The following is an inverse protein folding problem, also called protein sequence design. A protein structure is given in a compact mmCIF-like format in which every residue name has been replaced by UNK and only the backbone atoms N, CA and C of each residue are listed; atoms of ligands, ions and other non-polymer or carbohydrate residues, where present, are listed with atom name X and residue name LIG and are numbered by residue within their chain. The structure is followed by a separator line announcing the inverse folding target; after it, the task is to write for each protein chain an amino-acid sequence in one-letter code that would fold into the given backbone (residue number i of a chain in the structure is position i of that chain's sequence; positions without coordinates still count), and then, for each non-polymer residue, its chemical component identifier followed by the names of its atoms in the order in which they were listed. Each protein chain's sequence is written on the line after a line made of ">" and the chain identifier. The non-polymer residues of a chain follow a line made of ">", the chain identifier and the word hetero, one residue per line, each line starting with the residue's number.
data_IF_654146611315
#
_entry.id   IF_654146611315
#
_cell.length_a   1.000
_cell.length_b   1.000
_cell.length_c   1.000
_cell.angle_alpha   90.00
_cell.angle_beta   90.00
_cell.angle_gamma   90.00
#
_symmetry.space_group_name_H-M   'P 1'
#
loop_
_entity.id
_entity.type
_entity.pdbx_description
1 polymer ?
#
# COMPACT_ATOMS: atom_id res chain seq x y z
N UNK A 1 -0.11 -12.35 33.91
CA UNK A 1 -0.87 -11.06 32.94
C UNK A 1 -1.02 -9.74 33.90
N UNK A 2 -0.21 -9.80 34.80
CA UNK A 2 0.31 -8.50 35.60
C UNK A 2 1.67 -7.47 34.56
N UNK A 3 2.53 -8.43 34.18
CA UNK A 3 3.57 -7.99 33.58
C UNK A 3 3.36 -7.27 32.29
N UNK A 4 1.82 -7.72 31.67
CA UNK A 4 1.99 -6.63 30.50
C UNK A 4 1.59 -4.99 30.17
N UNK A 5 0.76 -5.17 31.86
CA UNK A 5 0.37 -2.85 31.93
C UNK A 5 1.48 -2.59 32.49
N UNK A 6 2.94 -3.13 32.42
CA UNK A 6 3.59 -2.24 32.69
C UNK A 6 4.61 -1.85 31.47
N UNK A 7 4.53 -2.47 30.34
CA UNK A 7 5.27 -2.30 29.41
C UNK A 7 4.66 -1.51 28.38
N UNK A 8 3.17 -1.60 28.89
CA UNK A 8 2.01 -0.59 28.01
C UNK A 8 1.89 1.00 28.60
N UNK A 9 2.32 0.94 29.90
CA UNK A 9 2.10 2.12 30.60
C UNK A 9 3.56 2.79 30.76
N UNK A 10 4.71 2.17 30.33
CA UNK A 10 5.99 2.14 29.90
C UNK A 10 6.24 3.30 28.80
N UNK A 11 5.52 2.40 27.61
CA UNK A 11 5.54 3.06 26.41
C UNK A 11 4.43 4.34 25.86
N UNK A 12 3.84 4.37 26.74
CA UNK A 12 2.83 5.74 26.99
C UNK A 12 3.14 7.18 27.26
N UNK A 13 3.74 6.49 28.63
CA UNK A 13 4.63 7.32 29.93
C UNK A 13 5.90 8.12 28.99
N UNK A 14 6.60 7.64 28.11
CA UNK A 14 7.99 8.09 27.31
C UNK A 14 7.47 8.95 26.12
N UNK A 15 6.22 8.63 25.79
CA UNK A 15 6.10 9.82 24.41
C UNK A 15 5.37 10.62 25.05
N UNK A 16 4.68 11.18 26.29
CA UNK A 16 4.32 11.80 26.88
C UNK A 16 5.20 12.93 27.43
N UNK A 17 6.21 12.47 28.23
CA UNK A 17 7.21 13.42 28.62
C UNK A 17 7.94 14.09 27.06
N UNK A 18 8.10 13.57 26.39
CA UNK A 18 8.59 14.17 25.29
C UNK A 18 7.94 15.34 24.72
N UNK A 19 6.66 14.89 25.03
CA UNK A 19 6.21 16.24 24.53
C UNK A 19 5.88 17.53 25.77
N UNK A 20 6.29 17.06 26.70
CA UNK A 20 5.89 18.51 27.70
C UNK A 20 7.28 19.19 27.98
N UNK A 21 8.31 19.57 27.57
CA UNK A 21 9.40 19.92 27.59
C UNK A 21 9.49 21.85 27.14
N UNK A 22 8.57 22.11 26.41
CA UNK A 22 8.59 23.26 25.98
C UNK A 22 7.54 23.92 25.50
N UNK A 23 6.53 24.20 26.28
CA UNK A 23 5.45 25.71 26.44
C UNK A 23 5.86 26.20 27.62
N UNK A 24 5.88 27.14 28.21
CA UNK A 24 5.83 28.08 29.29
C UNK A 24 5.05 29.24 28.25
N UNK A 25 3.52 29.74 28.47
CA UNK A 25 3.04 30.92 28.16
C UNK A 25 2.13 30.94 29.20
N UNK A 26 1.86 32.16 29.51
CA UNK A 26 1.42 32.81 30.64
C UNK A 26 -0.15 32.64 30.93
N UNK A 27 -0.64 33.29 32.11
CA UNK A 27 -2.00 33.17 32.34
C UNK A 27 -3.04 34.01 32.13
N UNK A 28 -4.29 33.83 31.31
CA UNK A 28 -5.35 35.06 32.19
C UNK A 28 -6.59 34.62 31.70
N UNK A 29 -7.68 34.40 32.77
CA UNK A 29 -9.63 34.66 32.03
C UNK A 29 -10.15 33.72 32.36
N UNK A 30 -10.60 33.94 33.16
CA UNK A 30 -12.00 32.88 33.68
C UNK A 30 -13.43 33.27 33.21
N UNK A 31 -14.30 32.43 32.67
CA UNK A 31 -15.59 32.53 32.97
C UNK A 31 -16.20 31.26 32.56
N UNK A 32 -17.41 31.23 34.09
CA UNK A 32 -17.50 30.51 34.15
C UNK A 32 -19.03 30.31 33.48
N UNK A 33 -20.09 28.96 32.94
CA UNK A 33 -21.42 28.79 32.86
C UNK A 33 -21.66 27.62 32.69
N UNK A 34 -22.82 27.13 34.01
CA UNK A 34 -23.35 25.65 34.04
C UNK A 34 -24.60 26.09 33.38
N UNK A 35 -24.87 24.98 32.50
CA UNK A 35 -26.40 24.41 32.18
C UNK A 35 -26.67 23.27 32.41
N UNK A 36 -27.88 23.14 32.65
CA UNK A 36 -28.66 21.79 33.67
C UNK A 36 -28.64 20.59 32.76
N UNK A 37 -28.58 19.44 32.95
CA UNK A 37 -29.03 17.93 32.51
C UNK A 37 -30.48 17.96 33.33
N UNK A 38 -31.60 17.82 32.40
CA UNK A 38 -32.62 17.16 32.62
C UNK A 38 -32.91 15.89 31.71
N UNK A 39 -33.26 14.55 32.66
CA UNK A 39 -33.97 13.15 32.48
C UNK A 39 -34.87 13.28 32.51
N UNK A 40 -35.62 12.15 31.23
CA UNK A 40 -36.66 11.91 31.55
C UNK A 40 -36.66 10.31 31.29
N UNK A 41 -36.69 9.24 31.78
CA UNK A 41 -37.74 7.75 31.47
C UNK A 41 -38.73 7.72 31.13
N UNK A 42 -39.35 6.63 29.91
CA UNK A 42 -40.38 6.38 29.89
C UNK A 42 -40.05 4.71 28.92
N UNK A 43 -40.47 3.86 29.52
CA UNK A 43 -40.75 2.55 29.15
C UNK A 43 -42.25 2.65 29.40
N UNK A 44 -43.24 1.81 28.31
CA UNK A 44 -43.76 0.73 27.84
C UNK A 44 -43.35 -0.42 27.29
N UNK A 45 -43.96 -2.00 27.84
CA UNK A 45 -44.17 -2.85 27.48
C UNK A 45 -44.96 -3.18 26.19
N UNK A 46 -44.77 -4.56 25.63
CA UNK A 46 -46.03 -4.77 25.31
C UNK A 46 -46.14 -5.54 23.53
N UNK A 47 -45.59 -6.64 23.41
CA UNK A 47 -46.97 -7.37 22.28
C UNK A 47 -46.04 -7.28 21.04
N UNK A 48 -45.72 -9.00 20.84
CA UNK A 48 -45.62 -9.96 19.77
C UNK A 48 -46.57 -9.92 18.70
N UNK A 49 -45.46 -9.43 17.07
CA UNK A 49 -46.38 -9.52 16.28
C UNK A 49 -45.07 -10.37 15.47
N UNK A 50 -46.01 -11.99 14.83
CA UNK A 50 -45.10 -12.27 14.23
C UNK A 50 -44.79 -11.83 12.32
N UNK A 51 -44.28 -11.55 12.12
CA UNK A 51 -44.06 -10.20 10.50
C UNK A 51 -42.72 -11.12 10.08
N UNK A 52 -42.62 -11.64 8.94
CA UNK A 52 -41.95 -12.56 8.06
C UNK A 52 -41.35 -11.60 7.15
N UNK A 53 -40.69 -10.40 8.06
CA UNK A 53 -39.65 -9.63 7.05
C UNK A 53 -39.12 -10.54 5.89
N UNK A 54 -39.08 -10.52 5.02
CA UNK A 54 -38.36 -10.41 3.64
C UNK A 54 -37.07 -9.83 3.29
N UNK A 55 -36.32 -10.74 3.84
CA UNK A 55 -34.56 -10.36 3.72
C UNK A 55 -34.06 -9.26 2.90
N UNK A 56 -33.96 -8.41 2.68
CA UNK A 56 -33.50 -7.55 2.33
C UNK A 56 -32.32 -7.76 2.08
N UNK A 57 -31.91 -8.31 1.23
CA UNK A 57 -30.23 -8.53 1.62
C UNK A 57 -29.47 -7.67 0.57
N UNK A 58 -29.53 -6.71 0.90
CA UNK A 58 -28.82 -5.21 0.96
C UNK A 58 -27.40 -5.67 1.71
N UNK A 59 -26.55 -6.47 1.04
CA UNK A 59 -25.53 -6.86 2.18
C UNK A 59 -24.95 -5.48 2.32
N UNK A 60 -24.93 -5.67 3.53
CA UNK A 60 -23.77 -4.63 4.32
C UNK A 60 -22.33 -5.04 3.93
N UNK A 61 -21.83 -4.45 3.23
CA UNK A 61 -20.10 -5.12 2.61
C UNK A 61 -19.34 -3.84 3.60
N UNK A 62 -18.57 -4.70 4.65
CA UNK A 62 -17.95 -4.14 5.61
C UNK A 62 -16.50 -4.07 5.27
N UNK A 63 -16.41 -3.35 6.16
CA UNK A 63 -14.90 -2.89 6.17
C UNK A 63 -13.87 -4.13 6.10
N UNK A 64 -14.27 -5.34 6.18
CA UNK A 64 -13.32 -6.88 5.63
C UNK A 64 -13.25 -7.25 4.53
N UNK A 65 -14.16 -6.52 3.97
CA UNK A 65 -14.18 -6.97 2.49
C UNK A 65 -13.32 -6.55 2.05
N UNK A 66 -13.05 -5.40 2.19
CA UNK A 66 -12.21 -3.88 1.66
C UNK A 66 -10.86 -5.15 1.85
N UNK A 67 -10.48 -4.97 3.18
CA UNK A 67 -9.08 -5.99 3.32
C UNK A 67 -9.20 -7.28 2.74
N UNK A 68 -9.77 -8.14 2.55
CA UNK A 68 -9.88 -9.04 1.99
C UNK A 68 -9.61 -8.90 0.09
N UNK A 69 -10.24 -7.88 -0.42
CA UNK A 69 -9.81 -7.34 -1.81
C UNK A 69 -8.34 -6.93 -2.11
N UNK A 70 -7.92 -6.20 -1.03
CA UNK A 70 -6.49 -5.33 -1.12
C UNK A 70 -5.48 -6.32 -0.48
N UNK A 71 -6.15 -7.47 -0.23
CA UNK A 71 -4.87 -8.79 0.27
C UNK A 71 -5.19 -9.65 -1.30
N UNK A 72 -6.23 -9.71 -1.73
CA UNK A 72 -6.30 -10.47 -2.66
C UNK A 72 -5.90 -9.92 -3.83
N UNK A 73 -5.39 -8.44 -4.38
CA UNK A 73 -4.79 -7.72 -5.13
C UNK A 73 -3.38 -7.75 -5.18
N UNK A 74 -2.80 -7.93 -3.71
CA UNK A 74 -1.54 -8.20 -2.91
C UNK A 74 -1.08 -9.84 -3.46
N UNK A 75 -2.23 -10.58 -4.06
CA UNK A 75 -1.31 -11.72 -4.60
C UNK A 75 -1.57 -12.67 -3.03
N UNK A 76 -2.13 -12.28 -1.82
CA UNK A 76 -2.82 -13.17 -0.89
C UNK A 76 -4.39 -14.07 -1.36
N UNK A 77 -3.71 -15.48 -0.96
CA UNK A 77 -4.83 -16.14 -1.41
C UNK A 77 -6.23 -15.75 -0.60
N UNK A 78 -6.97 -15.12 -0.80
CA UNK A 78 -8.59 -15.05 -0.59
C UNK A 78 -9.66 -15.49 -1.70
N UNK A 79 -10.48 -16.09 -1.14
CA UNK A 79 -11.57 -16.50 -1.93
C UNK A 79 -12.15 -14.99 -2.93
N UNK A 80 -12.41 -14.99 -4.07
CA UNK A 80 -12.97 -14.42 -5.19
C UNK A 80 -14.05 -14.04 -4.74
N UNK A 81 -14.46 -12.60 -4.49
CA UNK A 81 -16.20 -11.95 -4.13
C UNK A 81 -16.60 -12.22 -5.28
N UNK A 82 -17.68 -12.89 -5.90
CA UNK A 82 -18.42 -13.01 -6.92
C UNK A 82 -20.13 -12.37 -6.54
N UNK A 83 -20.36 -11.57 -7.19
CA UNK A 83 -21.97 -11.02 -6.97
C UNK A 83 -22.78 -12.46 -7.39
N UNK A 84 -23.34 -12.56 -5.98
CA UNK A 84 -24.51 -13.47 -6.30
C UNK A 84 -25.91 -13.34 -7.67
N UNK A 85 -25.68 -14.00 -8.67
CA UNK A 85 -27.01 -13.54 -9.70
C UNK A 85 -28.11 -13.01 -9.63
N UNK A 86 -28.85 -11.65 -9.55
CA UNK A 86 -30.16 -11.61 -9.14
C UNK A 86 -30.70 -12.94 -9.78
N UNK A 87 -31.78 -13.35 -8.98
CA UNK A 87 -32.43 -14.53 -9.13
C UNK A 87 -33.84 -14.03 -10.31
N UNK A 88 -33.87 -14.02 -11.62
CA UNK A 88 -34.49 -14.09 -12.53
C UNK A 88 -35.89 -14.89 -12.80
N UNK A 89 -37.42 -13.91 -12.97
CA UNK A 89 -38.50 -14.93 -13.03
C UNK A 89 -38.18 -16.01 -14.37
N UNK A 90 -38.93 -17.14 -14.03
CA UNK A 90 -38.89 -17.70 -15.17
C UNK A 90 -39.08 -17.86 -16.76
N UNK A 91 -40.26 -16.77 -16.57
CA UNK A 91 -40.77 -16.21 -17.50
C UNK A 91 -39.97 -14.96 -18.12
N UNK A 92 -38.59 -14.79 -17.53
CA UNK A 92 -38.14 -13.70 -17.93
C UNK A 92 -37.20 -13.95 -19.39
N UNK A 93 -37.86 -12.53 -20.31
CA UNK A 93 -37.61 -12.26 -21.97
C UNK A 93 -35.50 -12.40 -21.93
N UNK A 94 -35.72 -12.36 -23.24
CA UNK A 94 -34.01 -11.90 -23.70
C UNK A 94 -33.43 -11.03 -23.12
N UNK A 95 -33.91 -9.78 -23.64
CA UNK A 95 -33.27 -8.60 -22.87
C UNK A 95 -33.39 -8.34 -21.75
N UNK A 96 -34.25 -9.06 -20.84
CA UNK A 96 -34.35 -9.24 -18.85
C UNK A 96 -32.87 -10.08 -18.31
N UNK A 97 -32.73 -11.26 -19.51
CA UNK A 97 -31.95 -12.12 -19.23
C UNK A 97 -30.46 -11.70 -19.38
N UNK A 98 -30.16 -11.13 -20.66
CA UNK A 98 -28.85 -10.14 -21.03
C UNK A 98 -28.60 -8.86 -19.93
N UNK A 99 -29.45 -8.40 -19.52
CA UNK A 99 -29.56 -7.16 -18.72
C UNK A 99 -29.15 -7.84 -17.23
N UNK A 100 -29.54 -9.06 -16.32
CA UNK A 100 -29.18 -9.44 -15.77
C UNK A 100 -27.98 -10.06 -15.64
N UNK A 101 -27.67 -10.46 -16.78
CA UNK A 101 -25.83 -10.77 -17.11
C UNK A 101 -25.04 -9.47 -17.20
N UNK A 102 -25.65 -8.45 -17.64
CA UNK A 102 -24.81 -7.04 -17.38
C UNK A 102 -24.74 -6.58 -16.33
N UNK A 103 -26.00 -6.85 -15.22
CA UNK A 103 -26.04 -6.37 -13.73
C UNK A 103 -24.63 -5.87 -13.13
N UNK A 104 -23.84 -4.64 -13.25
CA UNK A 104 -22.98 -3.78 -12.58
C UNK A 104 -23.06 -4.46 -11.31
N UNK A 105 -22.31 -5.02 -9.88
CA UNK A 105 -22.18 -4.72 -8.60
C UNK A 105 -21.47 -2.77 -8.46
N UNK A 106 -21.53 -3.16 -7.79
CA UNK A 106 -20.74 -1.66 -7.05
C UNK A 106 -20.86 -1.73 -6.11
N UNK A 107 -19.29 -1.18 -5.25
CA UNK A 107 -18.56 -1.10 -3.80
C UNK A 107 -17.89 0.44 -4.28
N UNK A 108 -18.51 0.83 -3.51
CA UNK A 108 -17.66 1.84 -2.66
C UNK A 108 -16.91 2.07 -1.22
N UNK A 109 -15.72 2.80 -1.34
CA UNK A 109 -15.05 2.73 0.05
C UNK A 109 -13.99 3.74 0.01
N UNK A 110 -13.34 4.01 0.90
CA UNK A 110 -12.35 5.20 1.38
C UNK A 110 -11.57 4.55 2.52
N UNK A 111 -10.43 5.26 2.55
CA UNK A 111 -9.66 5.26 3.40
C UNK A 111 -9.05 6.54 3.46
N UNK A 112 -8.61 7.22 5.08
CA UNK A 112 -7.77 8.29 5.12
C UNK A 112 -7.22 7.90 6.35
N UNK A 113 -5.58 8.23 6.00
CA UNK A 113 -4.55 8.01 6.51
C UNK A 113 -3.94 9.40 7.38
N UNK A 114 -3.99 9.63 8.38
CA UNK A 114 -3.17 10.76 9.62
C UNK A 114 -2.07 10.14 9.69
N UNK A 115 -1.07 11.02 9.60
CA UNK A 115 0.54 10.50 10.24
C UNK A 115 1.00 11.69 11.09
N UNK A 116 1.33 11.95 12.29
CA UNK A 116 2.51 12.49 12.98
C UNK A 116 4.02 12.15 13.20
N UNK A 117 4.64 13.06 12.12
CA UNK A 117 6.40 12.62 12.16
C UNK A 117 7.06 13.44 12.97
N UNK A 118 8.31 12.57 13.75
CA UNK A 118 9.45 13.62 14.00
C UNK A 118 10.23 13.00 13.14
N UNK A 119 11.69 13.73 12.75
CA UNK A 119 12.32 13.68 12.46
C UNK A 119 14.13 14.44 12.61
N UNK A 120 15.17 13.75 13.30
CA UNK A 120 16.25 14.40 13.50
C UNK A 120 17.24 14.39 12.09
N UNK A 121 16.69 14.36 11.14
CA UNK A 121 17.60 14.32 10.16
C UNK A 121 18.25 15.23 8.93
N UNK A 122 17.63 16.44 10.34
CA UNK A 122 18.56 18.05 9.71
C UNK A 122 19.35 18.54 10.20
N UNK A 123 20.34 19.36 9.55
CA UNK A 123 21.57 19.65 10.74
C UNK A 123 21.42 21.17 10.05
N UNK A 124 21.65 22.04 11.14
CA UNK A 124 21.92 23.61 11.43
C UNK A 124 23.48 24.28 10.82
N UNK A 125 23.67 25.21 9.71
CA UNK A 125 24.83 25.49 9.74
C UNK A 125 25.64 25.26 10.83
N UNK A 126 25.21 25.54 11.86
CA UNK A 126 26.27 25.04 13.06
C UNK A 126 26.63 23.57 13.31
N UNK A 127 26.07 23.04 12.79
CA UNK A 127 26.27 21.28 13.02
C UNK A 127 25.53 20.83 13.82
N UNK A 128 24.10 21.95 14.69
CA UNK A 128 23.29 20.82 15.43
C UNK A 128 22.46 20.41 14.71
N UNK A 129 21.87 19.32 15.34
CA UNK A 129 20.50 18.58 14.49
C UNK A 129 19.59 19.41 14.92
N UNK A 130 18.53 19.47 14.01
CA UNK A 130 17.08 19.70 14.35
C UNK A 130 16.24 19.10 13.88
N UNK A 131 15.32 18.66 15.05
CA UNK A 131 14.35 17.88 15.11
C UNK A 131 13.19 18.41 13.89
N UNK A 132 12.94 17.88 13.35
CA UNK A 132 11.38 18.25 12.14
C UNK A 132 10.31 17.33 12.50
N UNK A 133 9.23 18.18 13.04
CA UNK A 133 7.99 17.15 13.24
C UNK A 133 6.73 18.01 13.07
N UNK A 134 5.80 17.34 12.25
CA UNK A 134 4.89 18.10 12.04
C UNK A 134 3.22 16.95 11.52
N UNK A 135 2.43 17.30 11.30
CA UNK A 135 1.03 16.75 11.09
C UNK A 135 0.93 16.83 9.35
N UNK A 136 0.38 15.85 8.93
CA UNK A 136 0.59 15.22 7.81
C UNK A 136 -1.02 14.46 7.25
N UNK A 137 -1.55 14.72 6.13
CA UNK A 137 -2.38 13.64 5.44
C UNK A 137 -1.76 13.01 4.55
N UNK A 138 -1.46 11.73 4.86
CA UNK A 138 -0.53 11.02 4.32
C UNK A 138 -1.23 10.10 2.73
N UNK A 139 -2.53 10.15 3.16
CA UNK A 139 -3.46 9.23 2.21
C UNK A 139 -4.90 9.59 2.52
N UNK A 140 -5.47 10.14 1.45
CA UNK A 140 -6.98 9.69 1.30
C UNK A 140 -7.30 9.52 -0.16
N UNK A 141 -7.98 8.69 0.15
CA UNK A 141 -8.54 7.23 -1.30
C UNK A 141 -10.02 7.31 -1.19
N UNK A 142 -10.29 7.30 -2.45
CA UNK A 142 -12.12 7.41 -2.50
C UNK A 142 -11.62 5.88 -3.72
N UNK A 143 -12.48 4.47 -3.41
CA UNK A 143 -12.36 3.82 -4.73
C UNK A 143 -13.93 3.03 -4.84
N UNK A 144 -14.05 2.55 -6.13
CA UNK A 144 -15.22 2.21 -6.55
C UNK A 144 -15.00 0.57 -7.78
N UNK A 145 -15.37 -0.10 -7.12
CA UNK A 145 -14.85 -1.69 -7.74
C UNK A 145 -16.17 -2.32 -7.39
N UNK A 146 -16.36 -3.09 -8.41
CA UNK A 146 -17.23 -3.97 -8.77
C UNK A 146 -17.40 -5.41 -9.91
N UNK A 147 -17.99 -5.98 -10.39
CA UNK A 147 -18.18 -7.07 -11.55
C UNK A 147 -19.43 -6.26 -12.22
N UNK A 148 -19.00 -6.51 -13.49
CA UNK A 148 -19.64 -6.50 -14.85
C UNK A 148 -19.56 -7.81 -15.34
N UNK A 149 -20.63 -7.86 -15.70
CA UNK A 149 -21.05 -9.09 -16.73
C UNK A 149 -20.42 -10.93 -16.05
N UNK A 150 -20.09 -11.19 -14.75
CA UNK A 150 -19.98 -11.74 -14.17
C UNK A 150 -18.09 -11.99 -13.88
N UNK A 151 -17.68 -12.41 -14.84
CA UNK A 151 -16.56 -12.40 -15.26
C UNK A 151 -15.30 -10.87 -15.20
N UNK A 152 -15.89 -10.04 -15.38
CA UNK A 152 -14.93 -8.62 -15.34
C UNK A 152 -15.14 -8.17 -14.50
N UNK A 153 -13.88 -7.98 -13.48
CA UNK A 153 -13.48 -6.93 -12.58
C UNK A 153 -13.34 -6.23 -12.92
N UNK A 154 -13.96 -4.71 -11.78
CA UNK A 154 -13.20 -3.65 -12.49
C UNK A 154 -12.76 -2.80 -11.37
N UNK A 155 -12.06 -1.53 -11.39
CA UNK A 155 -11.48 -0.77 -10.84
C UNK A 155 -11.12 0.92 -10.67
N UNK A 156 -11.70 1.61 -9.65
CA UNK A 156 -11.39 2.46 -10.01
C UNK A 156 -10.96 3.30 -8.68
N UNK A 157 -9.66 3.87 -8.71
CA UNK A 157 -9.73 4.66 -7.00
C UNK A 157 -8.64 5.96 -7.50
N UNK A 158 -9.26 6.91 -6.38
CA UNK A 158 -9.08 8.07 -6.60
C UNK A 158 -7.63 8.55 -5.02
N UNK A 159 -6.51 9.19 -5.02
CA UNK A 159 -5.83 9.87 -4.26
C UNK A 159 -6.21 11.63 -4.43
N UNK A 160 -7.27 11.80 -3.04
CA UNK A 160 -7.54 13.18 -3.17
C UNK A 160 -6.45 14.13 -2.87
N UNK A 161 -5.61 13.64 -2.16
CA UNK A 161 -4.50 14.80 -1.68
C UNK A 161 -3.69 14.56 -2.04
N UNK A 162 -3.41 14.51 -3.69
CA UNK A 162 -2.17 14.01 -4.29
C UNK A 162 -0.85 13.51 -3.94
N UNK A 163 0.06 13.64 -4.53
CA UNK A 163 1.49 12.89 -4.16
C UNK A 163 2.09 13.74 -3.25
N UNK A 164 2.44 13.40 -2.01
CA UNK A 164 3.22 14.16 -0.46
C UNK A 164 4.42 14.51 -1.69
N UNK A 165 4.96 15.99 -1.67
CA UNK A 165 6.08 16.82 -2.06
C UNK A 165 6.12 16.92 -3.52
N UNK A 166 4.81 16.77 -4.41
CA UNK A 166 4.44 16.95 -6.14
C UNK A 166 3.29 17.96 -5.72
N UNK A 167 2.34 17.63 -7.23
CA UNK A 167 1.11 18.82 -6.70
C UNK A 167 -0.14 18.18 -6.37
N UNK A 168 -0.63 18.92 -5.67
CA UNK A 168 -1.45 18.38 -4.17
C UNK A 168 -2.91 18.65 -5.05
N UNK A 169 -2.87 18.03 -6.40
CA UNK A 169 -3.85 18.04 -6.80
C UNK A 169 -4.94 16.34 -6.72
N UNK A 170 -6.30 16.63 -6.84
CA UNK A 170 -6.64 14.96 -6.93
C UNK A 170 -6.07 14.13 -8.28
N UNK A 171 -5.61 12.62 -8.10
CA UNK A 171 -5.31 11.62 -9.26
C UNK A 171 -6.02 10.57 -9.17
N UNK A 172 -5.70 10.25 -10.11
CA UNK A 172 -6.15 8.67 -10.44
C UNK A 172 -5.32 7.58 -9.97
N UNK A 173 -5.43 6.60 -9.32
CA UNK A 173 -3.93 5.80 -9.07
C UNK A 173 -4.81 4.37 -9.35
N UNK A 174 -5.64 3.70 -9.57
CA UNK A 174 -6.06 2.72 -9.79
C UNK A 174 -7.59 3.04 -10.91
N UNK A 175 -7.64 2.61 -12.19
CA UNK A 175 -8.40 2.44 -13.56
C UNK A 175 -8.15 1.15 -14.34
N UNK A 176 -8.70 0.35 -13.96
CA UNK A 176 -8.37 -0.93 -14.85
C UNK A 176 -9.39 -1.99 -14.74
N UNK A 177 -9.72 -2.63 -15.60
CA UNK A 177 -10.62 -3.71 -15.77
C UNK A 177 -9.93 -5.02 -15.82
N UNK A 178 -10.60 -6.38 -15.39
CA UNK A 178 -9.56 -7.45 -15.84
C UNK A 178 -10.86 -8.70 -15.66
N UNK A 179 -10.72 -9.08 -16.80
CA UNK A 179 -11.64 -10.62 -17.07
C UNK A 179 -10.47 -11.86 -16.24
N UNK A 180 -11.53 -12.52 -15.69
CA UNK A 180 -11.04 -13.42 -14.42
C UNK A 180 -12.12 -14.54 -14.81
N UNK A 181 -12.65 -14.84 -15.34
CA UNK A 181 -13.48 -16.63 -16.27
C UNK A 181 -12.51 -17.43 -15.17
N UNK A 182 -11.43 -17.77 -15.76
CA UNK A 182 -10.29 -18.61 -15.22
C UNK A 182 -9.68 -18.64 -14.35
N UNK A 183 -9.08 -19.93 -13.13
CA UNK A 183 -8.04 -19.39 -12.28
C UNK A 183 -6.58 -19.53 -13.10
N UNK A 184 -6.65 -20.27 -14.23
CA UNK A 184 -5.16 -20.34 -14.94
C UNK A 184 -5.28 -19.25 -15.56
N UNK A 185 -6.09 -18.47 -15.90
CA UNK A 185 -5.75 -17.18 -17.07
C UNK A 185 -7.25 -16.06 -16.84
N UNK A 186 -6.06 -14.76 -16.51
CA UNK A 186 -6.91 -14.14 -16.36
C UNK A 186 -6.02 -12.37 -16.94
N UNK A 187 -6.95 -11.20 -17.54
CA UNK A 187 -6.29 -10.55 -18.39
C UNK A 187 -7.01 -9.08 -17.61
N UNK A 188 -5.54 -8.67 -17.47
CA UNK A 188 -5.71 -7.17 -17.02
C UNK A 188 -5.47 -5.93 -18.09
N UNK A 189 -6.12 -5.23 -17.73
CA UNK A 189 -5.81 -3.93 -19.07
C UNK A 189 -6.52 -2.48 -18.15
N UNK A 190 -5.73 -1.57 -18.02
CA UNK A 190 -5.63 -0.18 -17.67
C UNK A 190 -4.39 0.19 -17.07
N UNK A 191 -4.23 1.05 -16.02
CA UNK A 191 -3.57 1.59 -14.99
C UNK A 191 -4.22 0.81 -13.67
N UNK A 192 -2.91 -0.16 -12.79
CA UNK A 192 -2.44 -0.47 -11.58
C UNK A 192 -1.29 -0.64 -11.87
N UNK A 193 -0.89 -1.21 -10.33
CA UNK A 193 0.47 -1.49 -9.74
C UNK A 193 0.91 -2.64 -10.90
N UNK A 194 2.67 -2.50 -11.24
CA UNK A 194 3.51 -3.19 -12.17
C UNK A 194 3.40 -4.43 -10.97
N UNK A 195 3.40 -5.51 -11.80
CA UNK A 195 3.73 -6.76 -11.13
C UNK A 195 5.33 -7.25 -11.18
N UNK A 196 6.24 -6.09 -10.14
CA UNK A 196 7.57 -6.60 -10.03
C UNK A 196 7.83 -6.62 -8.77
N UNK A 197 7.78 -7.55 -7.87
CA UNK A 197 8.15 -7.58 -6.20
C UNK A 197 6.94 -7.92 -5.33
N UNK A 198 6.78 -8.77 -4.59
CA UNK A 198 5.81 -9.31 -3.48
C UNK A 198 4.96 -8.19 -2.87
N UNK A 199 5.72 -7.19 -2.31
CA UNK A 199 5.67 -6.02 -1.14
C UNK A 199 4.86 -5.07 -2.30
N UNK A 200 5.49 -4.83 -3.40
CA UNK A 200 4.56 -3.34 -4.32
C UNK A 200 2.96 -4.09 -4.76
N UNK A 201 2.61 -4.66 -4.76
CA UNK A 201 1.09 -5.19 -4.84
C UNK A 201 0.70 -4.42 -3.32
N UNK A 202 1.06 -4.44 -2.31
CA UNK A 202 0.57 -4.18 -1.02
C UNK A 202 -0.21 -2.86 -1.37
N UNK A 203 -1.54 -2.74 -0.57
CA UNK A 203 -1.94 -1.30 -0.41
C UNK A 203 -1.24 -0.85 1.10
N UNK A 204 -1.01 0.08 1.44
CA UNK A 204 -0.28 0.87 2.08
C UNK A 204 -0.68 0.47 3.55
N UNK A 205 -1.72 0.42 3.44
CA UNK A 205 -2.91 -0.32 4.64
C UNK A 205 -2.60 -2.28 5.25
N UNK A 206 -1.74 -2.84 4.80
CA UNK A 206 -1.52 -4.25 4.55
C UNK A 206 0.42 -3.71 4.46
N UNK A 207 0.89 -3.08 4.30
CA UNK A 207 2.39 -3.09 4.47
C UNK A 207 2.63 -3.53 5.89
N UNK A 208 1.85 -3.37 7.03
CA UNK A 208 2.17 -3.74 8.46
C UNK A 208 3.27 -2.56 9.08
N UNK A 209 4.36 -2.00 8.36
CA UNK A 209 5.19 -0.08 8.48
C UNK A 209 4.63 0.78 7.86
N UNK A 210 5.32 2.05 8.69
CA UNK A 210 4.95 2.97 8.23
C UNK A 210 5.53 3.68 7.07
N UNK A 211 6.42 2.44 6.00
CA UNK A 211 6.58 2.60 4.40
C UNK A 211 6.42 1.41 4.03
N UNK A 212 6.69 1.44 2.68
CA UNK A 212 7.17 0.38 2.07
C UNK A 212 8.66 0.18 2.18
N UNK A 213 9.69 -0.88 1.89
CA UNK A 213 10.99 -1.06 2.08
C UNK A 213 11.38 -0.38 1.06
N UNK A 214 13.00 -0.11 1.30
CA UNK A 214 13.59 0.77 0.25
C UNK A 214 13.64 0.22 -1.18
N UNK A 215 14.02 -1.65 -1.20
CA UNK A 215 13.57 -1.96 -2.37
C UNK A 215 12.57 -1.59 -2.75
N UNK A 216 11.37 -1.76 -2.46
CA UNK A 216 10.31 -1.39 -3.29
C UNK A 216 10.00 -0.36 -3.65
N UNK A 217 10.55 1.01 -2.54
CA UNK A 217 9.90 2.64 -2.52
C UNK A 217 11.21 3.05 -3.78
N UNK A 218 12.49 2.03 -3.96
CA UNK A 218 13.61 3.23 -4.57
C UNK A 218 13.46 1.88 -6.27
N UNK A 219 13.28 0.80 -6.04
CA UNK A 219 13.35 -0.09 -7.27
C UNK A 219 11.91 -1.33 -7.99
N UNK A 220 10.87 -1.00 -7.45
CA UNK A 220 9.40 -1.13 -7.41
C UNK A 220 8.84 0.06 -7.88
N UNK A 221 9.24 1.06 -8.36
CA UNK A 221 8.69 2.64 -8.69
C UNK A 221 7.72 3.06 -8.11
N UNK A 222 7.92 3.16 -6.83
CA UNK A 222 7.27 4.13 -6.04
C UNK A 222 7.71 5.29 -5.42
N UNK A 223 9.15 5.42 -5.51
CA UNK A 223 9.97 6.54 -5.89
C UNK A 223 11.06 6.51 -6.45
N UNK A 224 10.74 6.22 -7.65
CA UNK A 224 11.93 5.50 -8.03
C UNK A 224 13.20 6.17 -8.22
N UNK A 225 14.12 5.55 -8.22
CA UNK A 225 16.08 5.96 -8.31
C UNK A 225 16.40 6.66 -9.32
N UNK A 226 15.87 6.22 -10.37
CA UNK A 226 16.25 6.61 -12.25
C UNK A 226 15.34 7.93 -12.09
N UNK A 227 14.55 8.44 -11.29
CA UNK A 227 14.03 10.07 -11.59
C UNK A 227 12.88 10.20 -12.30
N UNK A 228 11.83 9.03 -12.31
CA UNK A 228 10.70 8.92 -11.86
C UNK A 228 9.95 9.39 -11.78
N UNK A 229 8.77 9.99 -11.93
CA UNK A 229 7.95 10.96 -10.96
C UNK A 229 7.02 9.78 -9.79
N UNK A 230 6.52 10.37 -8.72
CA UNK A 230 5.85 9.16 -7.68
C UNK A 230 4.51 8.86 -8.31
N UNK A 231 4.92 7.51 -9.11
CA UNK A 231 3.70 6.55 -9.61
C UNK A 231 3.01 5.76 -8.74
N UNK A 232 3.67 5.71 -7.45
CA UNK A 232 3.07 4.71 -6.72
C UNK A 232 3.09 3.11 -6.99
N UNK A 233 3.82 3.15 -7.70
CA UNK A 233 4.52 1.61 -8.51
C UNK A 233 3.29 1.20 -9.65
N UNK A 234 2.84 2.61 -9.48
CA UNK A 234 1.94 2.16 -11.00
C UNK A 234 2.01 2.47 -12.63
N UNK A 235 1.07 2.16 -13.30
CA UNK A 235 1.57 2.03 -14.81
C UNK A 235 0.46 2.33 -16.12
N UNK A 236 0.37 2.42 -17.09
CA UNK A 236 -1.05 1.81 -17.77
C UNK A 236 -0.20 1.17 -18.81
N UNK A 237 -0.90 -0.32 -19.09
CA UNK A 237 -0.45 -1.31 -20.18
C UNK A 237 -1.94 -2.32 -19.62
N UNK A 238 -1.01 -3.50 -20.50
CA UNK A 238 -1.88 -5.00 -20.07
C UNK A 238 -1.37 -6.19 -19.43
N UNK A 239 -1.81 -7.07 -18.49
CA UNK A 239 -0.77 -7.96 -17.80
C UNK A 239 -2.08 -9.30 -17.79
N UNK A 240 -1.17 -10.49 -18.66
CA UNK A 240 -1.96 -11.59 -17.87
C UNK A 240 -1.46 -12.23 -16.80
N UNK A 241 -1.72 -13.42 -16.46
CA UNK A 241 -1.54 -13.89 -14.68
C UNK A 241 -2.61 -15.16 -14.75
N UNK A 242 -1.79 -15.99 -14.40
CA UNK A 242 -2.89 -16.87 -13.53
C UNK A 242 -2.12 -18.19 -12.42
N UNK A 243 -3.27 -18.88 -12.06
CA UNK A 243 -2.64 -19.68 -10.72
C UNK A 243 -3.15 -20.93 -11.74
N UNK A 244 -1.75 -22.17 -11.05
CA UNK A 244 -2.14 -23.45 -11.51
C UNK A 244 -1.69 -24.05 -10.64
N UNK A 245 -2.21 -25.25 -10.97
CA UNK A 245 -1.86 -26.91 -9.71
C UNK A 245 -2.27 -26.55 -8.43
N UNK A 246 -3.50 -26.70 -8.52
CA UNK A 246 -4.93 -26.26 -7.33
C UNK A 246 -4.83 -27.59 -6.08
N UNK A 247 -4.42 -27.21 -4.97
CA UNK A 247 -4.08 -27.88 -4.09
C UNK A 247 -5.23 -28.99 -3.15
N UNK A 248 -5.37 -29.63 -2.50
CA UNK A 248 -6.37 -30.60 -1.99
C UNK A 248 -7.17 -29.16 -0.72
N UNK A 249 -6.02 -28.31 0.13
CA UNK A 249 -6.65 -27.24 0.60
C UNK A 249 -6.71 -26.01 -0.24
N UNK A 250 -7.23 -26.00 -1.03
CA UNK A 250 -7.93 -24.97 -2.02
C UNK A 250 -6.76 -23.59 -2.52
N UNK A 251 -5.21 -23.59 -2.29
CA UNK A 251 -4.31 -22.69 -2.71
C UNK A 251 -3.90 -23.39 -3.97
N UNK A 252 -2.90 -22.56 -4.69
CA UNK A 252 -2.36 -23.22 -5.80
C UNK A 252 -0.94 -22.86 -5.75
N UNK A 253 -0.19 -24.03 -6.06
CA UNK A 253 1.19 -24.39 -5.92
C UNK A 253 2.16 -23.27 -7.06
N UNK A 254 1.17 -22.69 -8.24
CA UNK A 254 2.23 -22.24 -9.03
C UNK A 254 1.63 -21.11 -9.33
N UNK A 255 1.78 -20.28 -9.48
CA UNK A 255 1.37 -18.35 -9.88
C UNK A 255 2.36 -17.82 -11.11
N UNK A 256 1.53 -17.18 -12.09
CA UNK A 256 2.50 -16.68 -13.00
C UNK A 256 2.06 -15.22 -13.92
N UNK A 257 2.87 -13.77 -13.76
CA UNK A 257 2.02 -12.83 -14.13
C UNK A 257 3.02 -12.00 -15.14
N UNK A 258 2.72 -11.68 -16.84
CA UNK A 258 3.67 -11.13 -16.73
C UNK A 258 2.81 -9.77 -17.61
N UNK A 259 3.05 -8.40 -18.13
CA UNK A 259 2.76 -7.72 -18.27
C UNK A 259 3.54 -6.37 -19.33
N UNK A 260 3.15 -5.64 -20.28
CA UNK A 260 3.47 -4.68 -21.22
C UNK A 260 3.04 -3.37 -20.97
N UNK A 261 3.89 -2.67 -20.58
CA UNK A 261 3.46 -0.77 -19.58
C UNK A 261 4.14 -0.33 -20.75
N UNK A 262 3.68 1.34 -20.58
CA UNK A 262 3.57 2.42 -21.48
C UNK A 262 5.70 2.85 -20.38
N UNK A 263 5.73 2.16 -19.24
CA UNK A 263 7.16 2.86 -18.57
C UNK A 263 7.22 4.37 -18.15
N UNK A 264 5.89 4.66 -18.38
CA UNK A 264 5.75 6.19 -18.33
C UNK A 264 5.22 6.54 -16.66
N UNK A 265 5.00 5.62 -15.94
CA UNK A 265 3.96 5.74 -14.65
C UNK A 265 3.08 6.15 -14.48
N UNK A 266 2.23 6.53 -13.52
CA UNK A 266 1.12 7.18 -13.55
C UNK A 266 0.70 8.02 -14.03
N UNK A 267 -0.82 8.00 -14.86
CA UNK A 267 -1.23 9.01 -15.52
C UNK A 267 -0.64 9.91 -16.84
N UNK A 268 0.43 9.38 -17.30
CA UNK A 268 1.22 9.95 -18.18
C UNK A 268 1.35 8.74 -19.58
N UNK A 269 1.16 9.68 -20.90
CA UNK A 269 1.47 8.96 -22.01
C UNK A 269 2.53 8.51 -22.28
N UNK A 270 2.85 7.22 -22.91
CA UNK A 270 3.84 6.99 -24.00
C UNK A 270 4.35 8.11 -24.49
N UNK A 271 5.92 8.51 -23.90
CA UNK A 271 6.50 9.44 -24.64
C UNK A 271 7.90 8.87 -25.40
N UNK A 272 8.30 7.10 -25.99
CA UNK A 272 9.57 7.17 -26.37
C UNK A 272 8.89 5.91 -27.35
N UNK A 273 7.67 6.10 -27.33
CA UNK A 273 7.58 4.40 -28.02
C UNK A 273 8.04 3.28 -27.39
N UNK A 274 8.80 2.76 -26.81
CA UNK A 274 8.88 1.31 -25.91
C UNK A 274 8.52 1.40 -24.89
N UNK A 275 8.10 -0.48 -24.42
CA UNK A 275 7.61 -0.56 -23.76
C UNK A 275 8.13 -1.55 -23.01
N UNK A 276 7.60 -0.93 -21.54
CA UNK A 276 8.36 -1.83 -20.29
C UNK A 276 7.78 -3.27 -20.61
N UNK A 277 8.57 -4.32 -20.44
CA UNK A 277 8.52 -6.18 -19.70
C UNK A 277 8.09 -6.09 -18.53
N UNK A 278 7.00 -6.69 -17.64
CA UNK A 278 7.09 -6.88 -16.50
C UNK A 278 6.87 -8.07 -16.30
N UNK A 279 7.58 -9.31 -15.49
CA UNK A 279 6.74 -10.44 -15.18
C UNK A 279 7.43 -11.13 -13.96
N UNK A 280 6.91 -11.99 -13.21
CA UNK A 280 7.10 -12.72 -12.25
C UNK A 280 6.30 -14.03 -12.18
N UNK A 281 7.06 -15.47 -11.43
CA UNK A 281 6.20 -16.14 -11.14
C UNK A 281 6.52 -16.88 -9.73
N UNK A 282 6.40 -17.33 -9.07
CA UNK A 282 5.95 -18.27 -7.54
C UNK A 282 5.58 -19.79 -7.49
N UNK A 283 6.39 -20.30 -6.84
CA UNK A 283 5.95 -21.24 -6.24
C UNK A 283 5.04 -21.01 -4.96
N UNK A 284 4.17 -21.78 -4.38
CA UNK A 284 3.59 -21.76 -2.81
C UNK A 284 3.03 -23.20 -2.65
N UNK A 285 4.30 -23.64 -2.01
CA UNK A 285 4.52 -25.10 -1.52
C UNK A 285 3.45 -25.59 -0.54
N UNK A 286 3.28 -24.59 0.08
CA UNK A 286 2.15 -24.68 1.41
C UNK A 286 1.47 -23.36 1.28
N UNK A 287 0.26 -23.40 1.80
CA UNK A 287 -0.60 -22.31 1.93
C UNK A 287 0.13 -21.07 2.48
N UNK A 288 -0.52 -19.89 2.14
CA UNK A 288 0.19 -18.39 2.50
C UNK A 288 2.00 -18.61 2.62
N UNK A 289 2.53 -19.29 1.64
CA UNK A 289 4.05 -19.58 1.11
C UNK A 289 4.01 -19.06 0.24
N UNK A 290 4.65 -18.08 -0.54
CA UNK A 290 5.49 -17.94 -1.42
C UNK A 290 6.59 -17.55 -1.81
N UNK A 291 7.22 -18.41 -3.22
CA UNK A 291 8.81 -18.37 -3.27
C UNK A 291 8.82 -18.15 -4.87
N UNK A 292 9.34 -16.70 -5.65
CA UNK A 292 9.64 -16.25 -6.82
C UNK A 292 10.45 -15.50 -6.79
N UNK A 293 10.36 -15.08 -8.50
CA UNK A 293 11.44 -14.14 -9.49
C UNK A 293 10.46 -13.43 -9.77
N UNK A 294 10.92 -12.10 -10.40
CA UNK A 294 10.60 -10.99 -11.39
C UNK A 294 11.88 -10.46 -12.17
N UNK A 295 11.54 -10.13 -13.49
CA UNK A 295 11.87 -9.72 -13.89
C UNK A 295 11.25 -8.07 -14.47
N UNK A 296 11.93 -7.14 -15.04
CA UNK A 296 11.88 -6.21 -15.73
C UNK A 296 12.90 -5.48 -16.50
N UNK A 297 12.52 -5.36 -17.56
CA UNK A 297 13.35 -4.93 -18.88
C UNK A 297 12.69 -3.77 -19.43
N UNK A 298 13.10 -2.28 -19.27
CA UNK A 298 12.36 -1.39 -20.15
C UNK A 298 13.10 -0.36 -20.48
N UNK A 299 12.46 0.99 -20.11
CA UNK A 299 13.31 2.51 -20.19
C UNK A 299 12.56 3.70 -19.94
N UNK A 300 13.25 4.96 -19.12
CA UNK A 300 12.16 5.70 -19.03
C UNK A 300 12.90 7.21 -19.69
N UNK A 301 11.81 8.08 -19.98
CA UNK A 301 12.25 9.68 -20.89
C UNK A 301 11.62 10.73 -19.52
N UNK A 302 12.30 10.85 -19.34
CA UNK A 302 12.35 12.39 -18.35
C UNK A 302 11.55 13.81 -19.77
N UNK A 303 10.23 13.73 -19.38
CA UNK A 303 10.02 15.11 -19.46
C UNK A 303 10.03 16.34 -19.84
N UNK A 304 10.65 16.83 -18.68
CA UNK A 304 11.63 17.89 -18.85
C UNK A 304 13.09 18.39 -19.52
N UNK A 305 13.53 17.53 -20.32
CA UNK A 305 13.91 18.04 -20.90
C UNK A 305 13.50 17.43 -22.58
N UNK A 306 12.64 18.74 -22.70
CA UNK A 306 12.21 18.59 -24.37
C UNK A 306 12.63 19.38 -24.99
N UNK A 307 13.74 19.29 -25.82
CA UNK A 307 14.06 20.07 -26.63
C UNK A 307 13.36 19.09 -27.67
N UNK A 308 12.61 19.99 -28.56
CA UNK A 308 12.01 18.77 -29.66
C UNK A 308 12.67 18.43 -30.80
N UNK A 309 14.11 19.02 -30.76
CA UNK A 309 14.87 19.00 -31.87
C UNK A 309 16.14 17.90 -31.45
N UNK A 310 16.02 17.21 -30.32
CA UNK A 310 16.74 16.77 -29.65
C UNK A 310 16.58 15.48 -29.05
N UNK A 311 16.85 14.17 -29.57
CA UNK A 311 16.44 12.75 -29.15
C UNK A 311 16.28 12.90 -27.49
N UNK A 312 14.94 12.93 -26.55
CA UNK A 312 14.95 12.71 -25.49
C UNK A 312 16.01 11.76 -24.40
N UNK A 313 16.45 12.27 -23.62
CA UNK A 313 17.30 11.46 -22.97
C UNK A 313 16.69 10.66 -21.81
N UNK A 314 16.99 9.45 -22.90
CA UNK A 314 16.41 7.77 -21.64
C UNK A 314 17.45 6.96 -21.05
N UNK A 315 16.70 6.82 -19.78
CA UNK A 315 17.48 5.89 -19.15
C UNK A 315 17.30 4.56 -19.00
N UNK A 316 17.72 3.61 -19.49
CA UNK A 316 17.31 1.98 -19.12
C UNK A 316 17.01 1.38 -17.82
N UNK A 317 15.96 0.86 -17.76
CA UNK A 317 15.27 0.15 -16.64
C UNK A 317 15.21 -1.25 -16.72
N UNK A 318 16.33 -1.85 -16.38
CA UNK A 318 16.57 -3.35 -16.15
C UNK A 318 16.32 -3.72 -14.59
N UNK A 319 15.78 -4.85 -14.39
CA UNK A 319 15.74 -4.77 -13.22
C UNK A 319 15.23 -6.43 -12.91
N UNK A 320 15.76 -7.22 -11.84
CA UNK A 320 15.43 -8.53 -11.73
C UNK A 320 15.19 -8.67 -10.30
N UNK A 321 14.61 -9.31 -9.42
CA UNK A 321 14.48 -9.75 -8.16
C UNK A 321 14.10 -10.72 -7.93
N UNK A 322 14.50 -11.44 -6.14
CA UNK A 322 13.46 -12.17 -5.70
C UNK A 322 13.26 -12.44 -4.43
N UNK A 323 12.28 -13.25 -4.04
CA UNK A 323 11.84 -13.05 -2.41
C UNK A 323 10.75 -14.16 -2.17
N UNK A 324 10.54 -13.93 -1.02
CA UNK A 324 9.62 -14.55 -0.39
C UNK A 324 8.66 -13.67 0.50
N UNK A 325 7.22 -14.42 0.88
CA UNK A 325 6.27 -14.08 1.96
C UNK A 325 5.67 -15.15 2.29
N UNK A 326 5.14 -14.97 3.28
CA UNK A 326 4.26 -15.76 4.01
C UNK A 326 3.29 -14.67 5.06
N UNK A 327 1.53 -15.39 4.76
CA UNK A 327 1.48 -14.18 5.47
C UNK A 327 -0.20 -14.72 6.14
N UNK A 328 0.37 -15.03 7.25
CA UNK A 328 -1.15 -15.85 7.85
C UNK A 328 -1.17 -14.82 9.24
N UNK A 329 -1.61 -15.61 10.73
CA UNK A 329 -0.94 -15.22 11.90
C UNK A 329 -0.15 -14.18 12.12
N UNK A 330 1.16 -14.76 11.45
CA UNK A 330 2.41 -14.64 11.60
C UNK A 330 2.62 -14.11 10.03
N UNK A 331 3.53 -12.63 9.80
CA UNK A 331 4.12 -11.98 8.27
C UNK A 331 5.59 -12.20 8.52
N UNK A 332 5.93 -12.90 7.08
CA UNK A 332 7.51 -13.19 6.72
C UNK A 332 7.33 -12.68 5.42
N UNK A 333 8.03 -11.63 5.58
CA UNK A 333 8.48 -11.00 4.07
C UNK A 333 10.36 -11.04 3.38
N UNK A 334 10.70 -11.30 2.63
CA UNK A 334 12.27 -11.15 2.49
C UNK A 334 12.15 -10.82 0.82
N UNK A 335 12.29 -9.38 0.61
CA UNK A 335 13.00 -9.45 -1.22
C UNK A 335 14.54 -9.18 -1.45
N UNK A 336 15.07 -9.50 -2.61
CA UNK A 336 16.37 -8.53 -3.05
C UNK A 336 16.05 -8.41 -4.40
N UNK A 337 16.34 -7.48 -4.61
CA UNK A 337 16.25 -6.11 -5.75
C UNK A 337 17.60 -5.85 -6.53
N UNK A 338 17.62 -5.87 -7.50
CA UNK A 338 19.13 -5.13 -8.69
C UNK A 338 18.28 -4.70 -9.80
N UNK A 339 19.15 -4.01 -10.02
CA UNK A 339 18.83 -2.55 -11.19
C UNK A 339 19.93 -2.01 -12.12
N UNK A 340 19.79 -2.05 -13.08
CA UNK A 340 20.68 -1.89 -13.83
C UNK A 340 20.10 -0.06 -14.84
N UNK A 341 20.84 0.69 -15.06
CA UNK A 341 20.21 2.33 -14.96
C UNK A 341 20.48 3.36 -14.39
N UNK A 342 20.82 4.45 -15.23
CA UNK A 342 21.44 5.87 -14.11
C UNK A 342 20.27 6.57 -13.87
N UNK A 343 20.07 7.64 -12.99
CA UNK A 343 19.53 8.35 -12.71
C UNK A 343 19.09 9.36 -14.12
N UNK A 344 17.88 9.66 -14.77
CA UNK A 344 17.95 10.60 -15.90
C UNK A 344 18.46 11.64 -15.94
N UNK A 345 18.17 12.55 -14.74
CA UNK A 345 18.79 13.91 -14.70
C UNK A 345 20.25 14.03 -14.47
N UNK A 346 20.71 12.99 -14.53
CA UNK A 346 22.22 13.07 -13.99
C UNK A 346 23.01 11.95 -14.65
N UNK A 347 23.99 11.71 -15.85
CA UNK A 347 24.17 11.55 -16.72
C UNK A 347 25.69 10.49 -16.18
N UNK A 348 25.97 10.95 -15.16
CA UNK A 348 27.07 10.91 -14.25
C UNK A 348 26.74 9.82 -12.85
N UNK A 349 25.50 9.75 -12.65
CA UNK A 349 24.60 8.64 -11.82
C UNK A 349 25.37 7.02 -11.99
N UNK A 350 25.30 6.66 -10.87
CA UNK A 350 26.05 5.21 -10.78
C UNK A 350 24.96 4.43 -11.58
N UNK A 351 24.80 4.16 -12.56
CA UNK A 351 24.24 3.02 -13.36
C UNK A 351 24.10 0.99 -12.78
N UNK A 352 23.96 1.23 -11.74
CA UNK A 352 23.75 -0.23 -11.21
C UNK A 352 23.06 0.25 -9.42
N UNK A 353 22.26 -0.19 -9.02
CA UNK A 353 22.11 -0.58 -7.66
C UNK A 353 21.13 -1.12 -7.63
N UNK A 354 21.05 -2.08 -6.22
CA UNK A 354 20.07 -3.01 -5.40
C UNK A 354 20.24 -2.53 -3.93
N UNK A 355 18.83 -3.65 -3.64
CA UNK A 355 18.62 -3.16 -2.74
C UNK A 355 17.79 -4.89 -2.22
N UNK A 356 17.87 -4.55 -0.23
CA UNK A 356 17.38 -5.85 0.19
C UNK A 356 16.81 -5.91 1.38
N UNK A 357 15.49 -6.06 2.22
CA UNK A 357 14.99 -6.56 3.66
C UNK A 357 14.44 -8.05 3.49
N UNK A 358 14.42 -8.10 5.13
CA UNK A 358 14.04 -9.21 5.65
C UNK A 358 12.75 -8.23 6.73
N UNK A 359 11.32 -9.21 7.17
CA UNK A 359 10.83 -8.30 7.86
C UNK A 359 9.56 -9.52 8.28
N UNK A 360 9.80 -9.40 10.18
CA UNK A 360 8.91 -10.35 10.32
C UNK A 360 7.91 -9.78 11.35
N UNK A 361 6.62 -10.06 11.19
CA UNK A 361 5.27 -9.05 12.12
C UNK A 361 4.72 -10.54 12.55
N UNK A 362 4.93 -10.28 14.32
CA UNK A 362 4.26 -11.32 15.13
C UNK A 362 3.25 -10.56 15.92
N UNK A 363 1.75 -12.19 15.93
CA UNK A 363 0.66 -11.39 16.43
C UNK A 363 1.00 -11.07 17.92
N UNK A 364 0.95 -10.59 19.15
CA UNK A 364 1.36 -10.33 20.37
C UNK A 364 -0.25 -10.97 21.19
N UNK A 365 -1.00 -10.66 20.61
CA UNK A 365 -2.72 -10.44 20.99
C UNK A 365 -3.76 -10.26 20.20
N UNK A 366 -4.60 -10.36 20.28
CA UNK A 366 -5.67 -10.02 19.90
C UNK A 366 -5.79 -9.09 18.95
N UNK A 367 -6.24 -8.30 17.79
CA UNK A 367 -6.10 -7.18 17.21
C UNK A 367 -4.51 -6.36 17.55
N UNK A 368 -3.73 -7.05 17.99
CA UNK A 368 -2.38 -6.19 18.26
C UNK A 368 -0.77 -7.34 17.33
N UNK A 369 -0.31 -6.49 16.42
CA UNK A 369 0.94 -7.09 16.19
C UNK A 369 1.64 -5.93 15.71
N UNK A 370 3.27 -6.83 16.04
CA UNK A 370 4.22 -6.52 16.49
C UNK A 370 5.17 -6.50 15.25
N UNK A 371 5.57 -5.58 14.20
CA UNK A 371 6.63 -5.55 12.96
C UNK A 371 7.83 -5.34 13.61
N UNK A 372 8.91 -5.94 12.80
CA UNK A 372 10.43 -5.67 12.90
C UNK A 372 11.03 -5.96 11.05
N UNK A 373 11.45 -4.77 10.96
CA UNK A 373 12.55 -4.86 9.38
C UNK A 373 13.59 -4.29 9.65
N UNK A 374 14.40 -5.50 8.74
CA UNK A 374 15.86 -4.74 8.27
C UNK A 374 16.16 -4.58 6.90
N UNK A 375 16.05 -3.06 6.45
CA UNK A 375 16.16 -2.94 5.15
C UNK A 375 17.33 -2.09 4.40
N UNK A 376 17.56 -2.46 3.10
CA UNK A 376 19.20 -2.23 3.37
C UNK A 376 19.05 -1.38 1.48
N UNK A 377 19.56 -0.49 0.85
CA UNK A 377 19.89 0.01 -0.06
C UNK A 377 21.20 0.36 -0.64
N UNK A 378 21.69 0.20 -2.15
CA UNK A 378 22.41 0.47 -2.41
C UNK A 378 22.30 1.14 -3.87
N UNK A 379 22.73 2.79 -3.57
CA UNK A 379 22.49 3.35 -5.00
C UNK A 379 23.64 3.24 -5.94
N UNK A 380 24.72 2.78 -5.15
CA UNK A 380 26.09 2.43 -6.59
C UNK A 380 26.72 1.14 -6.88
N UNK A 381 25.71 0.17 -6.13
CA UNK A 381 26.13 -1.15 -5.60
C UNK A 381 27.33 -1.32 -5.01
N UNK A 382 28.10 -0.85 -4.19
CA UNK A 382 29.35 -0.71 -3.43
C UNK A 382 28.72 -0.57 -1.78
N UNK A 383 29.83 -0.60 -1.06
CA UNK A 383 29.11 -0.77 0.55
C UNK A 383 29.40 0.63 1.02
N UNK A 384 30.05 1.65 0.15
CA UNK A 384 30.39 3.14 0.84
C UNK A 384 28.93 4.09 0.57
N UNK A 385 28.05 3.49 -0.43
CA UNK A 385 26.56 4.11 -1.10
C UNK A 385 25.65 3.15 -0.48
N UNK A 386 26.02 2.40 0.86
CA UNK A 386 24.56 1.51 1.15
C UNK A 386 24.13 2.52 2.66
N UNK A 387 22.76 2.76 2.95
CA UNK A 387 21.63 3.01 3.57
C UNK A 387 20.78 1.86 4.09
N UNK A 388 20.89 1.94 5.30
CA UNK A 388 20.73 0.62 6.19
C UNK A 388 19.46 1.57 6.90
N UNK A 389 18.24 0.58 6.74
CA UNK A 389 16.88 0.94 8.08
C UNK A 389 16.88 0.05 9.11
N UNK A 390 16.40 0.06 10.33
CA UNK A 390 16.11 -0.52 11.28
C UNK A 390 14.52 -0.16 12.04
N UNK A 391 13.24 -0.58 11.66
CA UNK A 391 12.26 -0.63 11.37
C UNK A 391 11.19 -1.44 12.56
N UNK A 392 11.25 -0.68 13.38
CA UNK A 392 10.09 -1.38 14.52
C UNK A 392 8.49 -0.62 14.39
N UNK A 393 7.48 -1.28 14.17
CA UNK A 393 6.28 -0.97 13.80
C UNK A 393 5.00 -1.82 15.01
N UNK A 394 4.75 -1.13 15.88
CA UNK A 394 3.44 -1.35 16.62
C UNK A 394 2.03 -1.54 15.90
N UNK A 395 1.48 -2.13 15.47
CA UNK A 395 -0.11 -2.14 15.21
C UNK A 395 -0.93 -2.38 16.08
N UNK A 396 -2.28 -1.54 16.27
CA UNK A 396 -3.62 -1.97 16.92
C UNK A 396 -4.68 -1.90 16.26
N UNK A 397 -5.21 -3.09 16.11
CA UNK A 397 -6.61 -2.88 15.34
C UNK A 397 -8.05 -2.67 16.36
N UNK A 398 -8.45 -1.26 16.04
CA UNK A 398 -9.12 -1.13 17.22
C UNK A 398 -10.62 -1.71 15.63
N UNK A 399 -11.57 -2.63 16.26
CA UNK A 399 -12.47 -2.99 15.07
C UNK A 399 -12.18 -3.28 13.75
N UNK A 400 -12.92 -3.25 13.07
CA UNK A 400 -12.41 -3.65 11.33
C UNK A 400 -11.97 -2.17 10.72
N UNK A 401 -12.38 -1.04 11.50
CA UNK A 401 -11.88 0.60 10.72
C UNK A 401 -11.21 0.96 10.87
N UNK A 402 -10.35 0.93 12.03
CA UNK A 402 -9.08 1.81 13.20
C UNK A 402 -8.55 1.16 12.98
N UNK A 403 -7.14 1.48 12.49
CA UNK A 403 -5.82 0.85 12.42
C UNK A 403 -4.92 2.04 13.42
N UNK A 404 -4.34 1.70 14.92
CA UNK A 404 -3.56 2.65 15.14
C UNK A 404 -1.59 2.26 15.07
N UNK A 405 -1.19 3.05 14.46
CA UNK A 405 0.37 2.28 14.11
C UNK A 405 1.54 3.41 14.43
N UNK A 406 2.60 2.78 15.47
CA UNK A 406 3.52 3.82 16.27
C UNK A 406 4.62 2.99 15.23
N UNK A 407 5.41 3.77 14.54
CA UNK A 407 6.69 3.07 13.58
C UNK A 407 7.77 4.24 14.32
N UNK A 408 9.16 3.66 14.66
CA UNK A 408 10.37 3.87 14.87
C UNK A 408 11.00 3.52 13.29
N UNK A 409 12.09 4.09 13.18
CA UNK A 409 13.12 4.06 12.20
C UNK A 409 14.43 4.44 12.48
N UNK A 410 15.57 3.72 12.17
CA UNK A 410 16.67 3.94 12.90
C UNK A 410 17.43 4.20 11.50
N UNK A 411 17.98 4.93 10.64
CA UNK A 411 18.77 5.33 9.27
C UNK A 411 19.93 5.35 9.75
N UNK A 412 20.88 4.52 9.24
CA UNK A 412 22.18 4.61 8.91
C UNK A 412 22.87 4.91 7.47
N UNK A 413 23.77 6.00 7.13
CA UNK A 413 23.70 6.09 5.45
C UNK A 413 25.68 6.05 5.39
N UNK A 414 25.87 5.33 4.84
CA UNK A 414 27.71 5.68 4.51
C UNK A 414 27.92 5.95 3.89
N UNK A 415 28.74 7.10 3.40
CA UNK A 415 29.54 7.89 2.78
C UNK A 415 29.02 9.59 2.26
N UNK A 416 27.65 9.49 3.08
CA UNK A 416 27.69 11.22 3.72
C UNK A 416 28.34 12.27 4.35
N UNK A 417 29.31 12.66 3.82
CA UNK A 417 30.51 13.34 5.35
C UNK A 417 29.90 14.80 5.60
N UNK A 418 28.65 14.85 5.79
CA UNK A 418 28.54 16.54 6.71
C UNK A 418 27.13 16.58 7.19
N UNK A 419 26.51 15.14 7.00
CA UNK A 419 24.73 15.15 8.08
C UNK A 419 25.36 14.10 8.80
N UNK A 420 25.15 13.60 10.17
CA UNK A 420 25.59 12.67 10.76
C UNK A 420 25.31 11.30 10.16
N UNK A 421 25.74 10.61 9.19
CA UNK A 421 25.67 9.06 9.31
C UNK A 421 24.43 8.99 9.36
N UNK A 422 23.40 9.47 10.53
CA UNK A 422 22.75 8.14 11.70
C UNK A 422 21.29 8.97 11.47
N UNK A 423 20.22 8.69 11.75
CA UNK A 423 19.11 9.81 12.06
C UNK A 423 18.04 8.69 12.51
N UNK A 424 16.92 9.20 13.16
CA UNK A 424 15.86 8.34 14.08
C UNK A 424 14.81 9.09 13.16
N UNK A 425 13.58 8.33 12.56
CA UNK A 425 12.32 9.02 12.52
C UNK A 425 11.48 7.93 13.30
N UNK A 426 10.74 8.80 13.82
CA UNK A 426 9.44 8.64 14.65
C UNK A 426 7.92 8.71 13.63
N UNK A 427 7.36 7.99 13.85
CA UNK A 427 5.90 8.37 13.17
C UNK A 427 4.65 7.70 13.95
N UNK A 428 3.71 8.29 14.26
CA UNK A 428 2.24 8.04 14.51
C UNK A 428 1.20 8.06 13.57
N UNK A 429 0.57 6.87 12.87
CA UNK A 429 -0.36 6.86 12.14
C UNK A 429 -1.84 6.44 12.47
N UNK A 430 -3.15 7.23 11.93
CA UNK A 430 -4.03 6.81 12.11
C UNK A 430 -4.71 6.19 10.58
N UNK A 431 -5.28 5.07 10.60
CA UNK A 431 -5.75 4.73 9.53
C UNK A 431 -7.19 4.75 9.91
N UNK A 432 -8.22 5.51 9.22
CA UNK A 432 -9.54 5.22 8.78
C UNK A 432 -10.44 4.78 7.90
N UNK A 433 -10.84 4.10 8.08
CA UNK A 433 -11.96 3.25 6.61
C UNK A 433 -13.32 2.87 6.70
N UNK A 434 -13.75 3.71 5.57
CA UNK A 434 -15.49 3.51 5.28
C UNK A 434 -15.54 3.15 4.05
#
# INVERSE_FOLDING_TARGET
>A
MKNYRLIISAFLATTLTAASANNVLPESGTANSTANIVSTDNTPSGEEGESTTAENTNANHTASDFIAEEARLAGINLPKWTPSPTPLPDNAKMGQKLMAKFDPSLKFGGYIVGKYSINDSQERKNGQRVSNGGFDLRFLRLYANGYCFQDFYYRFQLEVNGAPGEDKGPRIVDAFVEWQKFDFLRIKFGQFKRSFGFENPYSPLLVGMGSYSQATMKLASIGDRIGEHKSSGRDLGVQVQGDLFKAHDGHHWFHYQVGIFNGQGINHADKDRTKDFIGGAWISPVKNLSIGGFGWSGRYVNEKFTDPTKQLPATRRDRWGVGLKYEDKWSVRGEYMSSKGGIVSNINAPKKSDAWYAMVGAPLFKNFKLYGRWDCYRDAKTWNSLQTNWGLSANYNLGKNLIFQANYTFTDKRGTPKLGNHFNTFDLQVYARF
#
